data_IF_147470791735
#
_entry.id   IF_147470791735
#
_cell.length_a   1.000
_cell.length_b   1.000
_cell.length_c   1.000
_cell.angle_alpha   90.00
_cell.angle_beta   90.00
_cell.angle_gamma   90.00
#
_symmetry.space_group_name_H-M   'P 1'
#
loop_
_entity.id
_entity.type
_entity.pdbx_description
1 polymer ?
#
# COMPACT_ATOMS: atom_id res chain seq x y z
N UNK A 1 -2.52 17.24 -8.13
CA UNK A 1 -3.85 17.14 -7.31
C UNK A 1 -3.56 17.69 -6.47
N UNK A 2 -4.23 18.38 -5.83
CA UNK A 2 -4.67 19.82 -4.36
C UNK A 2 -5.02 18.72 -3.04
N UNK A 3 -4.98 18.34 -2.34
CA UNK A 3 -5.72 17.86 -0.95
C UNK A 3 -6.86 18.89 -0.66
N UNK A 4 -8.32 18.74 -0.53
CA UNK A 4 -9.37 18.88 -0.60
C UNK A 4 -9.34 19.70 0.76
N UNK A 5 -9.61 20.90 1.16
CA UNK A 5 -9.81 21.36 2.78
C UNK A 5 -11.02 22.00 3.09
N UNK A 6 -11.58 22.30 3.88
CA UNK A 6 -13.04 22.46 4.60
C UNK A 6 -13.03 23.49 5.14
N UNK A 7 -13.82 24.42 5.04
CA UNK A 7 -14.48 25.32 5.77
C UNK A 7 -14.13 25.17 7.60
N UNK A 8 -13.21 26.44 8.32
CA UNK A 8 -13.18 25.59 9.91
C UNK A 8 -14.11 26.14 10.75
N UNK A 9 -15.03 25.36 10.65
CA UNK A 9 -16.70 25.13 11.26
C UNK A 9 -16.48 25.08 12.65
N UNK A 10 -15.34 23.76 12.76
CA UNK A 10 -15.63 23.37 14.22
C UNK A 10 -13.81 23.36 14.44
N UNK A 11 -13.39 22.60 16.08
CA UNK A 11 -11.92 22.28 15.99
C UNK A 11 -11.67 20.86 15.23
N UNK A 12 -12.52 19.86 15.22
CA UNK A 12 -12.22 18.78 13.98
C UNK A 12 -12.15 19.07 12.33
N UNK A 13 -12.52 19.78 11.65
CA UNK A 13 -12.65 20.35 10.62
C UNK A 13 -11.78 21.35 10.32
N UNK A 14 -11.44 22.25 11.37
CA UNK A 14 -9.91 23.07 10.79
C UNK A 14 -8.77 22.53 10.10
N UNK A 15 -8.52 21.11 10.58
CA UNK A 15 -7.24 20.71 9.88
C UNK A 15 -7.44 19.57 8.99
N UNK A 16 -9.35 19.17 9.06
CA UNK A 16 -9.47 17.93 8.67
C UNK A 16 -9.12 18.07 6.76
N UNK A 17 -8.51 17.46 6.06
CA UNK A 17 -8.70 17.13 5.00
C UNK A 17 -8.70 15.67 3.99
N UNK A 18 -9.05 16.16 2.95
CA UNK A 18 -9.23 14.77 2.03
C UNK A 18 -8.70 14.98 1.02
N UNK A 19 -8.51 13.38 -0.22
CA UNK A 19 -8.25 13.41 -1.16
C UNK A 19 -8.91 14.12 -1.98
N UNK A 20 -8.46 14.50 -3.16
CA UNK A 20 -8.87 15.14 -4.36
C UNK A 20 -9.87 13.97 -5.08
N UNK A 21 -10.95 14.08 -5.15
CA UNK A 21 -11.73 12.92 -5.95
C UNK A 21 -12.60 13.44 -7.27
N UNK A 22 -12.25 14.29 -7.78
CA UNK A 22 -12.49 14.95 -9.14
C UNK A 22 -12.08 14.00 -10.48
N UNK A 23 -10.70 13.60 -10.08
CA UNK A 23 -10.25 12.58 -11.56
C UNK A 23 -11.62 11.31 -11.00
N UNK A 24 -12.13 10.84 -10.44
CA UNK A 24 -13.22 9.78 -10.65
C UNK A 24 -14.08 9.96 -11.12
N UNK A 25 -14.52 8.94 -12.56
CA UNK A 25 -14.91 8.63 -13.42
C UNK A 25 -16.48 8.15 -13.10
N UNK A 26 -16.67 7.07 -12.12
CA UNK A 26 -17.56 6.11 -11.99
C UNK A 26 -17.80 5.53 -10.68
N UNK A 27 -18.48 6.16 -9.67
CA UNK A 27 -18.90 6.59 -8.37
C UNK A 27 -18.96 4.24 -7.81
N UNK A 28 -20.54 4.29 -8.77
CA UNK A 28 -20.71 2.79 -8.37
C UNK A 28 -19.39 1.52 -8.94
N UNK A 29 -19.17 0.53 -8.08
CA UNK A 29 -18.36 -0.38 -8.45
C UNK A 29 -19.03 -1.41 -9.79
N UNK A 30 -18.13 -2.46 -10.28
CA UNK A 30 -18.69 -3.39 -11.01
C UNK A 30 -18.64 -4.36 -9.94
N UNK A 31 -19.84 -4.96 -9.92
CA UNK A 31 -20.39 -5.96 -9.29
C UNK A 31 -20.20 -7.45 -9.54
N UNK A 32 -19.50 -7.92 -10.71
CA UNK A 32 -19.14 -8.87 -11.01
C UNK A 32 -17.46 -9.14 -9.89
N UNK A 33 -16.67 -8.13 -10.51
CA UNK A 33 -15.63 -7.80 -9.20
C UNK A 33 -15.13 -7.35 -8.24
N UNK A 34 -16.76 -7.65 -7.10
CA UNK A 34 -16.46 -7.56 -5.70
C UNK A 34 -16.94 -8.83 -5.00
N UNK A 35 -15.99 -8.86 -3.72
CA UNK A 35 -15.98 -10.07 -2.90
C UNK A 35 -16.62 -9.54 -1.63
N UNK A 36 -17.11 -10.11 -0.42
CA UNK A 36 -17.59 -9.73 0.82
C UNK A 36 -16.42 -10.45 1.11
N UNK A 37 -15.63 -9.38 1.81
CA UNK A 37 -14.63 -9.78 2.87
C UNK A 37 -14.91 -9.52 4.40
N UNK A 38 -14.45 -11.15 4.57
CA UNK A 38 -14.93 -11.33 6.18
C UNK A 38 -13.90 -10.18 7.54
N UNK A 39 -14.41 -9.59 8.27
CA UNK A 39 -13.56 -8.89 9.48
C UNK A 39 -13.40 -10.01 10.98
N UNK A 40 -11.64 -9.85 10.94
CA UNK A 40 -11.27 -10.67 11.99
C UNK A 40 -10.80 -9.89 13.09
N UNK A 41 -11.32 -8.57 13.12
CA UNK A 41 -10.51 -7.54 13.85
C UNK A 41 -9.69 -7.94 14.81
N UNK A 42 -8.02 -7.95 14.31
CA UNK A 42 -6.86 -8.50 14.99
C UNK A 42 -7.30 -10.00 15.49
N UNK A 43 -7.90 -10.60 15.42
CA UNK A 43 -8.27 -12.18 15.87
C UNK A 43 -7.71 -12.98 14.74
N UNK A 44 -7.13 -13.90 15.40
CA UNK A 44 -6.75 -15.74 14.90
C UNK A 44 -7.73 -16.18 14.43
N UNK A 45 -7.07 -17.23 14.35
CA UNK A 45 -8.00 -18.99 13.92
C UNK A 45 -8.81 -19.01 15.55
N UNK A 46 -8.05 -19.01 16.50
CA UNK A 46 -8.32 -19.51 16.99
C UNK A 46 -9.52 -18.54 18.64
N UNK A 47 -9.46 -17.11 17.72
CA UNK A 47 -10.80 -16.20 18.25
C UNK A 47 -9.35 -14.91 19.33
N UNK A 48 -8.39 -15.51 19.21
CA UNK A 48 -7.43 -14.62 20.21
C UNK A 48 -7.23 -13.58 19.70
N UNK A 49 -6.52 -12.31 20.31
CA UNK A 49 -6.43 -10.85 19.38
C UNK A 49 -4.71 -11.25 19.88
N UNK A 50 -4.14 -10.85 18.26
CA UNK A 50 -2.66 -11.24 18.16
C UNK A 50 -2.20 -9.96 17.11
N UNK A 51 -2.86 -9.28 16.90
CA UNK A 51 -3.24 -7.66 16.48
C UNK A 51 -4.12 -6.34 17.15
N UNK A 52 -3.43 -5.82 18.44
CA UNK A 52 -4.61 -4.59 18.94
C UNK A 52 -4.97 -3.77 18.30
N UNK A 53 -5.98 -3.10 18.80
CA UNK A 53 -6.33 -1.89 18.27
C UNK A 53 -6.90 -1.80 17.03
N UNK A 54 -7.39 -2.90 16.10
CA UNK A 54 -8.35 -3.28 14.99
C UNK A 54 -9.97 -3.60 15.37
N UNK A 55 -10.70 -3.28 14.79
CA UNK A 55 -12.53 -3.68 14.85
C UNK A 55 -12.81 -2.32 14.53
N UNK A 56 -14.30 -2.37 14.64
CA UNK A 56 -15.48 -1.70 14.65
C UNK A 56 -15.30 -0.89 13.05
N UNK A 57 -14.91 -0.88 12.10
CA UNK A 57 -14.90 0.09 11.10
C UNK A 57 -15.99 -0.19 10.32
N UNK A 58 -16.18 0.96 9.33
CA UNK A 58 -17.35 0.48 7.98
C UNK A 58 -17.02 -0.71 7.27
N UNK A 59 -18.34 -1.06 6.86
CA UNK A 59 -18.75 -2.34 5.56
C UNK A 59 -17.69 -2.39 4.81
N UNK A 60 -16.83 -2.74 4.04
CA UNK A 60 -16.14 -2.70 3.00
C UNK A 60 -16.57 -3.57 1.91
N UNK A 61 -16.50 -3.17 0.83
CA UNK A 61 -16.46 -4.94 -0.33
C UNK A 61 -14.96 -4.80 -0.98
N UNK A 62 -14.63 -5.94 -1.21
CA UNK A 62 -13.06 -6.13 -1.59
C UNK A 62 -13.74 -6.62 -3.27
N UNK A 63 -12.32 -5.33 -4.04
CA UNK A 63 -12.20 -5.35 -5.18
C UNK A 63 -11.22 -6.42 -5.78
N UNK A 64 -11.63 -7.38 -6.79
CA UNK A 64 -11.09 -8.15 -7.13
C UNK A 64 -9.96 -7.50 -8.17
N UNK A 65 -8.39 -7.31 -7.69
CA UNK A 65 -7.88 -6.80 -8.65
C UNK A 65 -6.99 -7.64 -9.37
N UNK A 66 -6.97 -7.63 -10.98
CA UNK A 66 -5.74 -8.77 -11.50
C UNK A 66 -4.12 -8.35 -11.07
N UNK A 67 -3.89 -8.75 -10.49
CA UNK A 67 -2.39 -8.81 -10.28
C UNK A 67 -1.33 -9.50 -10.81
N UNK A 68 -1.85 -10.37 -11.21
CA UNK A 68 -0.97 -11.49 -12.29
C UNK A 68 -1.02 -10.55 -13.80
N UNK A 69 -1.85 -9.94 -14.30
CA UNK A 69 -1.88 -9.14 -15.54
C UNK A 69 -1.34 -10.43 -16.68
N UNK A 70 -1.96 -11.62 -16.52
CA UNK A 70 -1.54 -12.53 -17.06
C UNK A 70 -1.95 -12.42 -18.74
N UNK A 71 -2.85 -12.21 -19.32
CA UNK A 71 -3.58 -11.81 -20.61
C UNK A 71 -2.33 -11.03 -21.60
N UNK A 72 -1.56 -11.60 -22.03
CA UNK A 72 -0.43 -11.37 -22.99
C UNK A 72 -0.99 -10.95 -24.05
N UNK A 73 -0.51 -9.67 -24.61
CA UNK A 73 -0.28 -9.58 -26.15
C UNK A 73 -1.90 -8.91 -26.63
N UNK A 74 -3.01 -9.10 -25.27
CA UNK A 74 -4.34 -8.63 -25.75
C UNK A 74 -4.37 -7.31 -25.04
N UNK A 75 -4.48 -6.32 -25.81
CA UNK A 75 -5.36 -4.73 -25.42
C UNK A 75 -5.92 -4.87 -24.74
N UNK A 76 -6.25 -3.43 -23.79
CA UNK A 76 -7.65 -3.55 -22.93
C UNK A 76 -7.20 -1.75 -22.80
N UNK A 77 -8.54 -1.43 -22.34
CA UNK A 77 -9.30 0.01 -23.18
C UNK A 77 -9.53 0.20 -21.43
N UNK A 78 -9.27 1.57 -20.65
CA UNK A 78 -8.96 2.26 -19.44
C UNK A 78 -10.77 2.49 -19.99
N UNK A 79 -12.00 1.98 -18.94
CA UNK A 79 -13.08 2.51 -18.91
C UNK A 79 -13.96 3.60 -18.20
N UNK A 80 -13.47 3.13 -16.98
CA UNK A 80 -13.32 4.11 -15.42
C UNK A 80 -12.63 4.13 -14.41
N UNK A 81 -11.99 5.25 -13.86
CA UNK A 81 -11.46 5.43 -12.18
C UNK A 81 -12.06 5.33 -11.28
N UNK A 82 -11.81 4.15 -10.32
CA UNK A 82 -12.81 4.80 -9.26
C UNK A 82 -12.01 4.24 -7.97
N UNK A 83 -12.75 4.60 -6.53
CA UNK A 83 -12.17 4.66 -5.50
C UNK A 83 -12.39 3.46 -4.81
N UNK A 84 -11.81 2.87 -4.51
CA UNK A 84 -11.38 1.73 -3.57
C UNK A 84 -11.45 1.71 -2.10
N UNK A 85 -12.16 1.49 -1.06
CA UNK A 85 -12.05 1.99 0.31
C UNK A 85 -10.89 0.67 0.71
N UNK A 86 -10.27 -0.16 0.11
CA UNK A 86 -9.50 -1.56 0.81
C UNK A 86 -7.98 -0.51 0.48
N UNK A 87 -7.70 0.04 -0.19
CA UNK A 87 -6.33 0.86 -0.63
C UNK A 87 -6.30 2.14 -0.77
N UNK A 88 -5.38 2.97 -0.48
CA UNK A 88 -5.16 4.42 -0.99
C UNK A 88 -5.03 4.69 -2.59
N UNK A 89 -4.30 3.87 -3.30
CA UNK A 89 -4.52 4.10 -4.44
C UNK A 89 -5.91 3.91 -5.18
N UNK A 90 -5.95 4.98 -6.18
CA UNK A 90 -7.17 4.94 -7.24
C UNK A 90 -7.05 3.14 -7.88
N UNK A 91 -8.29 3.02 -8.50
CA UNK A 91 -8.11 1.63 -9.19
C UNK A 91 -8.71 1.85 -10.83
N UNK A 92 -8.13 1.35 -11.48
CA UNK A 92 -8.70 1.68 -12.72
C UNK A 92 -9.55 0.16 -13.30
N UNK A 93 -11.17 0.20 -13.85
CA UNK A 93 -11.49 -0.64 -14.45
C UNK A 93 -10.88 -0.68 -15.99
N UNK A 94 -10.67 -1.69 -16.54
CA UNK A 94 -10.25 -2.08 -17.59
C UNK A 94 -11.02 -3.06 -18.79
N UNK A 95 -11.19 -2.74 -19.44
CA UNK A 95 -12.12 -3.89 -20.65
C UNK A 95 -11.13 -4.53 -21.61
N UNK A 96 -11.02 -5.51 -21.61
CA UNK A 96 -10.48 -6.22 -23.08
C UNK A 96 -11.11 -6.38 -24.65
N UNK A 97 -10.39 -6.31 -25.33
CA UNK A 97 -10.70 -6.26 -26.63
C UNK A 97 -12.16 -7.48 -26.80
N UNK A 98 -11.87 -8.61 -25.78
CA UNK A 98 -12.56 -9.92 -25.82
C UNK A 98 -14.04 -10.27 -24.76
N UNK A 99 -13.96 -8.48 -24.20
CA UNK A 99 -15.24 -7.95 -23.85
C UNK A 99 -14.57 -8.23 -22.32
N UNK A 100 -13.81 -8.90 -21.87
CA UNK A 100 -13.61 -8.87 -20.43
C UNK A 100 -13.17 -7.86 -19.53
N UNK A 101 -13.64 -7.75 -18.33
CA UNK A 101 -13.77 -6.48 -17.58
C UNK A 101 -12.57 -6.82 -16.46
N UNK A 102 -12.01 -6.01 -15.67
CA UNK A 102 -10.84 -6.26 -14.89
C UNK A 102 -10.47 -5.02 -14.11
N UNK A 103 -10.39 -5.07 -12.52
CA UNK A 103 -9.41 -3.65 -12.31
C UNK A 103 -7.79 -3.89 -12.10
N UNK A 104 -6.96 -2.80 -11.97
CA UNK A 104 -5.78 -2.56 -12.40
C UNK A 104 -5.80 -1.54 -11.04
N UNK A 105 -4.31 -1.33 -10.70
CA UNK A 105 -4.52 0.19 -9.73
C UNK A 105 -4.02 1.40 -10.85
N UNK A 106 -4.49 2.20 -10.36
CA UNK A 106 -4.32 3.47 -11.81
C UNK A 106 -2.78 3.95 -11.61
N UNK A 107 -1.94 3.71 -12.70
CA UNK A 107 -0.88 4.67 -12.24
C UNK A 107 -1.03 5.86 -12.64
N UNK A 108 -0.03 7.28 -12.04
CA UNK A 108 -0.35 8.49 -12.45
C UNK A 108 -0.54 8.55 -13.90
N UNK A 109 -1.28 9.55 -14.20
CA UNK A 109 -1.35 10.22 -15.73
C UNK A 109 -2.36 9.21 -16.21
N UNK A 110 -2.61 8.15 -15.65
CA UNK A 110 -4.05 7.35 -16.58
C UNK A 110 -5.26 7.98 -16.74
N UNK A 111 -5.99 7.92 -18.00
CA UNK A 111 -6.79 8.78 -18.18
C UNK A 111 -7.86 7.41 -18.69
N UNK A 112 -9.30 8.13 -18.92
CA UNK A 112 -10.37 7.26 -19.06
C UNK A 112 -10.09 7.32 -21.11
N UNK A 113 -10.14 6.12 -21.84
CA UNK A 113 -9.86 5.92 -22.72
C UNK A 113 -8.41 5.27 -23.87
N UNK A 114 -7.52 5.80 -22.21
CA UNK A 114 -5.83 4.97 -22.63
C UNK A 114 -6.27 3.40 -22.73
N UNK A 115 -5.20 2.67 -23.72
CA UNK A 115 -5.10 1.80 -23.59
C UNK A 115 -3.68 1.09 -23.12
N UNK A 116 -4.03 0.31 -22.12
CA UNK A 116 -2.87 -0.55 -21.43
C UNK A 116 -2.75 -2.21 -21.97
N UNK A 117 -1.57 -2.43 -21.92
CA UNK A 117 -1.25 -4.11 -22.51
C UNK A 117 -0.12 -4.45 -21.29
N UNK A 118 -0.29 -5.57 -21.55
CA UNK A 118 0.65 -6.80 -20.85
C UNK A 118 1.40 -7.54 -22.04
N UNK A 119 2.94 -8.29 -21.46
CA UNK A 119 3.61 -8.75 -22.14
C UNK A 119 4.97 -8.63 -22.28
N UNK A 120 5.51 -9.68 -24.01
CA UNK A 120 7.17 -9.36 -23.84
C UNK A 120 7.32 -8.05 -24.70
N UNK A 121 6.69 -7.87 -25.62
CA UNK A 121 6.56 -6.89 -26.67
C UNK A 121 5.48 -5.82 -26.47
N UNK A 122 5.61 -4.62 -25.15
CA UNK A 122 5.00 -3.76 -25.18
C UNK A 122 5.85 -2.65 -24.90
N UNK A 123 4.99 -1.31 -25.16
CA UNK A 123 5.48 -0.15 -25.26
C UNK A 123 6.16 0.43 -23.76
N UNK A 124 7.35 0.80 -23.46
CA UNK A 124 7.29 1.40 -22.46
C UNK A 124 6.56 2.82 -21.99
N UNK A 125 5.35 2.53 -21.79
CA UNK A 125 4.37 3.40 -21.21
C UNK A 125 3.55 3.36 -19.91
N UNK A 126 3.38 4.06 -19.45
CA UNK A 126 2.69 4.11 -18.12
C UNK A 126 0.95 2.89 -17.83
N UNK A 127 1.13 1.99 -17.24
CA UNK A 127 -0.09 0.88 -17.05
C UNK A 127 0.74 -0.11 -17.71
N UNK A 128 1.46 -0.13 -18.71
CA UNK A 128 2.06 -1.58 -19.53
C UNK A 128 3.11 -2.42 -17.95
N UNK A 129 2.52 -3.58 -18.36
CA UNK A 129 3.28 -4.78 -17.49
C UNK A 129 4.04 -5.52 -18.37
N UNK A 130 5.42 -5.33 -17.96
CA UNK A 130 6.19 -6.07 -18.47
C UNK A 130 7.09 -7.22 -18.07
N UNK A 131 7.93 -8.17 -18.30
CA UNK A 131 9.05 -8.77 -17.36
C UNK A 131 9.86 -7.48 -17.43
N UNK A 132 11.07 -8.04 -16.18
CA UNK A 132 11.73 -7.17 -15.72
C UNK A 132 12.93 -6.84 -16.56
N UNK A 133 13.11 -8.24 -17.17
CA UNK A 133 14.66 -8.14 -18.52
C UNK A 133 13.99 -7.72 -19.59
N UNK A 134 12.86 -6.86 -20.02
CA UNK A 134 12.70 -5.83 -21.07
C UNK A 134 12.15 -4.71 -20.86
N UNK A 135 12.27 -4.28 -19.67
CA UNK A 135 12.15 -3.04 -19.23
C UNK A 135 13.53 -2.33 -19.23
N UNK A 136 14.18 -0.96 -19.63
CA UNK A 136 15.21 -0.16 -19.90
C UNK A 136 15.40 0.52 -18.12
N UNK A 137 16.90 -0.15 -18.03
CA UNK A 137 17.56 0.35 -16.83
C UNK A 137 17.45 1.76 -16.71
N UNK A 138 16.89 2.80 -15.29
CA UNK A 138 16.46 4.13 -15.21
C UNK A 138 15.12 3.99 -14.94
N UNK A 139 14.55 3.01 -15.59
CA UNK A 139 12.82 3.10 -15.88
C UNK A 139 12.42 3.22 -14.42
N UNK A 140 11.22 4.18 -13.86
CA UNK A 140 10.53 4.23 -12.58
C UNK A 140 9.35 2.85 -13.38
N UNK A 141 9.42 1.58 -12.11
CA UNK A 141 8.34 0.79 -12.10
C UNK A 141 7.43 0.70 -10.81
N UNK A 142 6.21 0.62 -11.00
CA UNK A 142 5.29 -0.24 -9.78
C UNK A 142 5.09 -1.38 -9.70
N UNK A 143 4.36 -1.95 -9.06
CA UNK A 143 3.14 -3.75 -8.76
C UNK A 143 4.24 -4.46 -8.89
N UNK A 144 5.49 -4.61 -8.36
CA UNK A 144 6.61 -5.45 -8.57
C UNK A 144 6.20 -6.65 -8.31
N UNK A 145 6.54 -7.88 -8.86
CA UNK A 145 6.51 -9.19 -8.71
C UNK A 145 7.60 -9.76 -7.89
N UNK A 146 7.81 -10.21 -6.32
CA UNK A 146 8.54 -10.95 -5.91
C UNK A 146 9.40 -12.63 -6.24
N UNK A 147 7.92 -13.90 -7.14
CA UNK A 147 8.58 -14.38 -7.47
C UNK A 147 7.67 -14.36 -8.81
N UNK A 148 7.98 -14.85 -9.82
CA UNK A 148 7.64 -14.65 -11.33
C UNK A 148 5.91 -15.76 -11.42
N UNK A 149 5.05 -14.75 -12.01
CA UNK A 149 4.10 -15.53 -11.71
C UNK A 149 2.81 -15.48 -10.74
N UNK A 150 4.19 -14.83 -9.28
CA UNK A 150 3.00 -14.81 -8.38
C UNK A 150 2.05 -13.29 -8.23
N UNK A 151 2.43 -12.37 -9.64
CA UNK A 151 1.51 -11.15 -9.48
C UNK A 151 1.98 -9.98 -8.42
N UNK A 152 1.81 -9.08 -8.37
CA UNK A 152 2.39 -7.70 -7.98
C UNK A 152 2.08 -8.21 -6.55
N UNK A 153 3.51 -7.29 -5.57
CA UNK A 153 3.55 -8.20 -4.26
C UNK A 153 4.25 -6.67 -3.83
N UNK A 154 4.72 -5.79 -4.33
CA UNK A 154 5.57 -4.46 -3.75
C UNK A 154 4.97 -3.06 -4.88
N UNK A 155 5.61 -2.44 -3.89
CA UNK A 155 5.12 -0.94 -4.61
C UNK A 155 3.82 -0.77 -5.26
N UNK A 156 2.88 -1.07 -4.14
CA UNK A 156 1.74 -0.68 -4.54
C UNK A 156 0.49 -0.08 -4.10
N UNK A 157 1.11 0.91 -3.24
CA UNK A 157 0.28 1.94 -2.30
C UNK A 157 0.44 3.50 -3.13
N UNK A 158 -0.66 4.51 -2.86
CA UNK A 158 -1.00 5.80 -3.47
C UNK A 158 0.63 6.26 -3.36
N UNK A 159 1.04 6.57 -5.00
CA UNK A 159 2.37 7.94 -4.91
C UNK A 159 3.81 6.96 -4.63
N UNK A 160 3.73 5.29 -4.55
CA UNK A 160 4.66 4.55 -4.13
C UNK A 160 5.24 4.33 -5.73
N UNK A 161 6.91 4.59 -6.07
CA UNK A 161 7.48 3.84 -7.07
C UNK A 161 8.41 3.58 -7.00
N UNK A 162 9.47 2.62 -7.88
CA UNK A 162 10.61 1.77 -7.51
C UNK A 162 11.51 2.49 -9.14
N UNK A 163 12.67 2.22 -8.73
CA UNK A 163 13.70 2.72 -9.83
C UNK A 163 14.32 0.98 -10.22
N UNK A 164 14.18 0.73 -11.31
CA UNK A 164 15.10 -0.60 -11.88
C UNK A 164 16.61 0.39 -11.88
N UNK A 165 17.63 -0.46 -11.10
CA UNK A 165 18.89 0.42 -11.24
C UNK A 165 19.90 -0.19 -12.12
N UNK A 166 20.01 -1.74 -12.25
CA UNK A 166 20.76 -2.60 -12.56
C UNK A 166 20.15 -3.18 -13.19
N UNK A 167 20.75 -4.89 -14.24
CA UNK A 167 20.36 -5.66 -14.61
C UNK A 167 21.60 -6.75 -14.48
N UNK A 168 22.17 -8.27 -13.65
CA UNK A 168 22.85 -8.58 -13.83
C UNK A 168 22.63 -10.11 -13.84
N UNK A 169 22.86 -11.05 -14.67
CA UNK A 169 22.26 -12.16 -15.26
C UNK A 169 20.96 -12.07 -15.23
N UNK A 170 20.80 -13.07 -13.98
CA UNK A 170 19.13 -13.79 -13.63
C UNK A 170 18.42 -12.45 -12.80
N UNK A 171 19.07 -11.86 -12.05
CA UNK A 171 18.68 -10.20 -11.30
C UNK A 171 18.56 -8.97 -11.76
N UNK A 172 17.96 -8.31 -11.06
CA UNK A 172 18.02 -7.07 -11.33
C UNK A 172 17.90 -6.18 -9.96
N UNK A 173 18.64 -5.07 -9.64
CA UNK A 173 18.53 -4.38 -8.58
C UNK A 173 17.67 -3.36 -9.00
N UNK A 174 16.73 -3.73 -7.91
CA UNK A 174 15.67 -2.20 -7.96
C UNK A 174 15.74 -1.91 -6.53
N UNK A 175 15.98 -0.18 -6.97
CA UNK A 175 15.81 0.64 -5.61
C UNK A 175 14.17 0.96 -5.21
N UNK A 176 13.54 0.02 -3.94
CA UNK A 176 12.73 0.00 -3.37
C UNK A 176 11.88 2.30 -2.53
N UNK A 177 10.89 2.59 -2.35
CA UNK A 177 10.51 3.38 -1.91
C UNK A 177 11.10 3.78 -0.53
N UNK A 178 11.43 2.48 0.46
CA UNK A 178 12.04 2.62 1.79
C UNK A 178 13.88 3.33 1.38
N UNK A 179 14.51 3.26 0.17
CA UNK A 179 15.69 3.41 -0.41
C UNK A 179 16.31 1.97 -0.17
N UNK A 180 15.71 0.90 0.02
CA UNK A 180 16.70 -0.18 0.32
C UNK A 180 16.77 -0.70 -1.31
N UNK A 181 17.82 -1.08 -1.77
CA UNK A 181 18.33 -1.42 -3.30
C UNK A 181 18.11 -3.43 -3.14
N UNK A 182 17.31 -3.98 -3.59
CA UNK A 182 16.58 -5.37 -3.57
C UNK A 182 16.92 -6.05 -5.20
N UNK A 183 17.57 -7.01 -4.65
CA UNK A 183 17.82 -8.32 -5.75
C UNK A 183 16.30 -8.53 -6.49
N UNK A 184 16.07 -8.82 -7.73
CA UNK A 184 14.37 -9.08 -7.89
C UNK A 184 15.00 -9.89 -9.08
N UNK A 185 14.27 -11.46 -9.52
CA UNK A 185 14.39 -11.84 -10.36
C UNK A 185 13.93 -11.13 -12.10
N UNK A 186 14.62 -11.02 -13.07
CA UNK A 186 14.48 -10.38 -14.48
C UNK A 186 13.37 -10.99 -14.79
N UNK A 187 12.80 -12.58 -14.38
CA UNK A 187 11.65 -12.81 -15.25
C UNK A 187 10.13 -12.34 -14.39
N UNK A 188 10.50 -11.55 -13.02
CA UNK A 188 9.39 -11.10 -12.56
C UNK A 188 8.74 -9.82 -13.62
N UNK A 189 7.16 -9.54 -13.47
CA UNK A 189 6.83 -8.72 -14.15
C UNK A 189 7.00 -7.48 -13.35
N UNK A 190 6.59 -6.20 -13.96
CA UNK A 190 6.41 -4.93 -12.89
C UNK A 190 5.63 -3.78 -14.14
N UNK A 191 5.20 -3.56 -13.58
CA UNK A 191 3.96 -2.21 -14.26
C UNK A 191 4.84 -0.91 -14.39
N UNK A 192 5.06 -0.31 -15.54
CA UNK A 192 5.62 0.91 -15.70
C UNK A 192 5.04 2.04 -15.22
N UNK A 193 6.04 3.23 -14.69
CA UNK A 193 5.08 4.43 -14.14
C UNK A 193 5.08 3.99 -12.60
N UNK A 194 4.77 5.10 -11.78
CA UNK A 194 4.35 5.64 -10.67
C UNK A 194 2.83 5.25 -10.13
N UNK A 195 2.50 4.83 -8.77
CA UNK A 195 1.06 4.73 -8.51
C UNK A 195 0.59 5.74 -8.11
N UNK A 196 -0.82 6.30 -9.02
CA UNK A 196 -1.84 7.43 -8.84
C UNK A 196 -1.99 7.89 -7.49
N UNK A 197 -2.71 8.66 -6.79
CA UNK A 197 -2.84 9.93 -5.59
C UNK A 197 -1.75 9.96 -4.78
N UNK A 198 -0.64 10.83 -5.21
CA UNK A 198 0.44 10.73 -4.34
C UNK A 198 0.42 11.41 -3.10
N UNK A 199 -1.11 12.54 -3.54
CA UNK A 199 -0.97 13.69 -2.53
C UNK A 199 -1.86 12.86 -1.28
N UNK A 200 -2.38 11.30 -1.03
CA UNK A 200 -2.71 10.56 -0.05
C UNK A 200 -1.84 11.07 1.11
N UNK A 201 -0.54 11.53 0.98
CA UNK A 201 -0.13 10.93 2.33
C UNK A 201 0.10 12.67 3.00
N UNK A 202 -0.81 13.05 2.52
CA UNK A 202 -0.94 14.87 2.92
C UNK A 202 -2.10 14.82 3.61
N UNK A 203 -3.20 13.90 3.73
CA UNK A 203 -4.44 13.65 4.22
C UNK A 203 -4.66 13.77 5.28
N UNK A 204 -4.75 15.30 6.30
CA UNK A 204 -5.03 14.95 7.66
C UNK A 204 -7.03 14.58 7.95
N UNK A 205 -6.63 13.15 8.65
CA UNK A 205 -7.81 12.83 9.26
C UNK A 205 -8.76 13.90 10.20
N UNK A 206 -8.32 14.61 10.73
CA UNK A 206 -8.89 15.61 11.77
C UNK A 206 -9.41 15.48 13.18
N UNK A 207 -10.01 14.30 12.88
CA UNK A 207 -10.90 13.62 14.38
C UNK A 207 -10.82 12.15 14.31
N UNK A 208 -10.93 11.85 15.75
CA UNK A 208 -10.63 10.21 16.05
C UNK A 208 -12.23 9.32 15.81
N UNK A 209 -12.69 10.14 15.52
CA UNK A 209 -14.09 9.07 14.83
C UNK A 209 -13.99 8.73 13.73
N UNK A 210 -13.18 9.30 12.64
CA UNK A 210 -12.59 9.29 11.11
C UNK A 210 -12.14 7.68 11.18
N UNK A 211 -11.12 8.40 12.26
CA UNK A 211 -9.68 6.55 12.49
C UNK A 211 -10.78 5.37 12.98
N UNK A 212 -12.35 5.58 14.00
CA UNK A 212 -12.72 4.61 14.29
C UNK A 212 -13.62 3.98 13.02
N UNK A 213 -13.99 5.33 12.32
CA UNK A 213 -14.71 4.40 10.69
C UNK A 213 -13.56 3.73 9.67
N UNK A 214 -12.43 4.11 9.90
CA UNK A 214 -11.30 2.86 8.98
C UNK A 214 -11.01 1.58 9.71
N UNK A 215 -11.75 1.43 11.36
CA UNK A 215 -11.53 0.66 12.30
C UNK A 215 -10.30 0.17 13.06
N UNK A 216 -9.96 1.16 13.24
CA UNK A 216 -8.56 2.04 14.02
C UNK A 216 -9.48 2.22 15.60
N UNK A 217 -9.37 1.09 16.41
CA UNK A 217 -9.42 1.48 18.24
C UNK A 217 -8.05 2.37 18.61
N UNK A 218 -9.27 2.87 19.45
CA UNK A 218 -8.67 3.99 20.62
C UNK A 218 -7.08 2.63 20.96
N UNK A 219 -6.06 3.97 21.44
CA UNK A 219 -4.82 3.04 21.81
C UNK A 219 -4.70 4.30 23.60
N UNK A 220 -4.22 3.28 24.80
CA UNK A 220 -3.91 3.61 25.40
C UNK A 220 -2.53 4.14 26.14
N UNK A 221 -1.61 5.34 26.64
CA UNK A 221 -0.22 5.28 26.88
C UNK A 221 0.21 4.04 27.43
N UNK A 222 1.31 3.90 27.71
CA UNK A 222 1.53 2.77 28.98
C UNK A 222 1.80 3.53 30.29
N UNK A 223 2.47 5.21 30.08
CA UNK A 223 2.61 5.80 31.59
C UNK A 223 0.98 5.92 31.91
N UNK A 224 0.09 5.85 31.57
CA UNK A 224 -1.50 6.02 32.05
C UNK A 224 -1.78 4.42 32.95
N UNK A 225 -1.23 3.45 32.41
CA UNK A 225 -1.61 2.10 33.09
C UNK A 225 -0.60 1.82 33.99
N UNK A 226 -1.43 0.44 35.28
CA UNK A 226 -0.81 -0.14 36.20
C UNK A 226 0.52 -0.35 35.77
N UNK A 227 1.53 -0.79 36.90
CA UNK A 227 2.97 -0.84 36.67
C UNK A 227 2.47 -2.69 36.50
N UNK A 228 2.08 -3.45 37.01
CA UNK A 228 1.51 -4.63 36.37
C UNK A 228 0.95 -4.90 34.90
N UNK A 229 0.61 -3.59 34.42
CA UNK A 229 -0.05 -3.35 32.78
C UNK A 229 1.37 -3.10 31.86
N UNK A 230 2.28 -2.37 32.26
CA UNK A 230 3.03 -1.77 31.34
C UNK A 230 4.33 -1.28 32.52
N UNK A 231 5.40 -1.20 31.53
CA UNK A 231 6.96 -0.91 32.35
C UNK A 231 6.85 0.27 32.44
N UNK A 232 6.14 1.42 32.10
CA UNK A 232 5.52 2.44 32.19
C UNK A 232 4.79 3.14 32.98
N UNK A 233 3.95 1.85 33.51
CA UNK A 233 2.97 2.28 34.32
C UNK A 233 3.48 2.71 35.94
N UNK A 234 2.23 3.32 36.72
CA UNK A 234 2.59 3.87 37.78
C UNK A 234 3.09 4.67 38.20
N UNK A 235 2.75 5.50 39.74
CA UNK A 235 3.29 7.10 40.15
C UNK A 235 2.16 7.69 40.19
N UNK A 236 2.03 9.44 40.51
CA UNK A 236 1.33 9.59 40.88
C UNK A 236 1.19 10.92 39.83
N UNK A 237 0.18 11.67 39.66
CA UNK A 237 0.31 12.86 38.41
C UNK A 237 0.66 12.37 37.24
N UNK A 238 1.65 13.29 36.52
CA UNK A 238 2.17 12.93 35.26
C UNK A 238 3.34 12.60 35.46
N UNK A 239 3.53 11.13 35.66
CA UNK A 239 4.60 10.38 35.86
C UNK A 239 5.06 10.56 34.75
N UNK A 240 6.94 10.68 34.38
CA UNK A 240 7.15 10.02 33.45
C UNK A 240 7.94 8.61 33.21
N UNK A 241 8.49 8.33 31.89
CA UNK A 241 8.39 6.70 31.57
C UNK A 241 9.28 6.16 32.55
N UNK A 242 10.57 7.05 33.46
CA UNK A 242 11.35 6.28 34.27
C UNK A 242 12.28 5.25 33.79
N UNK A 243 12.22 5.45 32.51
CA UNK A 243 13.55 3.83 31.99
C UNK A 243 14.32 5.07 31.02
N UNK A 244 15.58 4.69 30.49
CA UNK A 244 16.18 5.71 29.43
C UNK A 244 15.77 5.61 28.18
N UNK A 245 15.03 4.79 28.06
CA UNK A 245 14.05 5.30 26.92
C UNK A 245 12.31 4.61 26.41
N UNK A 246 12.01 4.28 25.92
CA UNK A 246 10.12 4.23 26.20
C UNK A 246 10.72 2.17 25.60
N UNK A 247 10.09 1.87 26.53
CA UNK A 247 9.68 0.26 25.68
C UNK A 247 8.28 -0.05 25.78
N UNK A 248 7.94 -1.14 25.06
CA UNK A 248 7.06 -1.90 24.97
C UNK A 248 6.47 -2.41 26.37
N UNK A 249 5.23 -3.17 26.29
CA UNK A 249 4.37 -4.04 27.58
C UNK A 249 5.38 -4.93 27.53
N UNK A 250 5.73 -5.69 26.69
CA UNK A 250 7.25 -7.02 26.90
C UNK A 250 8.32 -6.33 27.05
N UNK A 251 8.65 -4.94 27.65
CA UNK A 251 10.28 -4.32 27.94
C UNK A 251 11.02 -4.29 26.49
N UNK A 252 10.58 -4.68 25.40
CA UNK A 252 11.63 -4.04 24.24
C UNK A 252 11.44 -2.59 24.46
N UNK A 253 13.21 -2.20 23.89
CA UNK A 253 13.60 -0.89 23.80
C UNK A 253 12.33 -0.76 22.18
N UNK A 254 11.94 0.51 21.96
CA UNK A 254 10.71 1.27 20.95
C UNK A 254 11.81 1.72 20.33
N UNK A 255 12.58 2.39 20.29
CA UNK A 255 13.67 3.08 19.56
C UNK A 255 14.98 2.34 19.34
N UNK A 256 15.65 2.58 18.20
CA UNK A 256 16.44 1.48 17.62
C UNK A 256 16.62 0.68 17.60
N UNK A 257 15.68 -0.55 18.42
CA UNK A 257 15.85 -1.91 17.77
C UNK A 257 16.30 -2.36 16.46
N UNK A 258 16.75 -2.79 16.21
CA UNK A 258 16.74 -3.81 14.60
C UNK A 258 15.89 -5.37 15.20
N UNK A 259 14.10 -5.48 14.35
CA UNK A 259 13.97 -6.44 14.77
C UNK A 259 13.70 -7.36 13.44
N UNK A 260 14.46 -7.15 12.63
CA UNK A 260 14.22 -8.37 11.32
C UNK A 260 15.04 -9.00 11.99
N UNK A 261 14.42 -10.64 11.57
CA UNK A 261 15.43 -11.50 11.78
C UNK A 261 16.74 -11.88 10.67
N UNK A 262 17.70 -12.08 11.25
CA UNK A 262 19.21 -11.92 10.85
C UNK A 262 19.28 -13.25 10.09
N UNK A 263 18.06 -14.54 10.26
CA UNK A 263 18.46 -15.59 9.63
C UNK A 263 17.25 -15.67 8.70
N UNK A 264 16.50 -14.80 8.78
CA UNK A 264 15.77 -14.55 7.21
C UNK A 264 16.25 -14.79 5.96
N UNK A 265 15.67 -15.74 5.25
CA UNK A 265 16.34 -15.89 3.73
C UNK A 265 15.99 -15.25 2.54
N UNK A 266 15.28 -14.17 2.83
CA UNK A 266 15.21 -13.02 2.24
C UNK A 266 15.98 -12.65 2.08
N UNK A 267 17.47 -12.20 3.18
CA UNK A 267 17.78 -11.18 3.81
C UNK A 267 19.38 -11.53 2.18
N UNK A 268 19.19 -12.33 1.52
CA UNK A 268 20.21 -13.05 0.59
C UNK A 268 20.26 -11.78 -0.79
N UNK A 269 18.99 -11.41 -0.87
CA UNK A 269 18.11 -10.64 -2.07
C UNK A 269 18.66 -8.74 -1.64
N UNK A 270 18.64 -8.48 -0.27
CA UNK A 270 18.90 -7.52 -0.16
C UNK A 270 20.62 -6.89 -0.50
N UNK A 271 20.60 -5.90 -1.15
CA UNK A 271 22.27 -5.63 -1.49
C UNK A 271 22.14 -4.05 -0.57
N UNK A 272 21.49 -3.21 -0.63
CA UNK A 272 21.88 -2.13 0.27
C UNK A 272 20.48 -2.17 1.40
N UNK A 273 20.89 -1.93 2.42
CA UNK A 273 19.66 -1.93 3.55
C UNK A 273 19.29 -0.23 3.43
N UNK A 274 17.81 0.05 3.82
CA UNK A 274 17.61 1.60 4.13
C UNK A 274 18.17 2.39 4.90
N UNK A 275 18.95 1.54 5.98
CA UNK A 275 19.94 2.82 6.60
C UNK A 275 21.46 2.56 6.70
N UNK A 276 21.59 2.07 5.09
CA UNK A 276 23.27 1.77 4.81
C UNK A 276 23.31 0.77 5.48
#
# INVERSE_FOLDING_TARGET
MAVKTFNPTSPAVRQMTVADYSVLTKKAPEKSLLKTGKKNAGRNSYGRITVRHQGGGNRKKIRIIDWKRTRDGIPATVTAIEYDPNRTSFIALIQYVDGVTSYILAPNGLKVGDKVVSGTDCDIIAGNVLPIANIPVGTVICCVELKPGKGAQMVRTAGSSAQLMAKEGDFAQVRLPSGEVRMVSVKCRAMIGEIGNAEHENVNIGKAGRKRHMGVRPSVRGVVMNPNDHPHGGGEGKSPIGLPGPVTPWGVPTLGKKTRNKKKQSNKYIVKSRKG
#
